data_IF_282855236593
#
_entry.id   IF_282855236593
#
_cell.length_a   1.000
_cell.length_b   1.000
_cell.length_c   1.000
_cell.angle_alpha   90.00
_cell.angle_beta   90.00
_cell.angle_gamma   90.00
#
_symmetry.space_group_name_H-M   'P 1'
#
loop_
_entity.id
_entity.type
_entity.pdbx_description
1 polymer ?
#
# COMPACT_ATOMS: atom_id res chain seq x y z
N UNK A 1 4.52 -33.35 -28.73
CA UNK A 1 5.17 -32.12 -27.26
C UNK A 1 5.83 -31.57 -28.33
N UNK A 2 6.02 -30.69 -28.76
CA UNK A 2 7.42 -29.87 -29.17
C UNK A 2 7.61 -28.41 -28.54
N UNK A 3 8.37 -28.60 -27.85
CA UNK A 3 9.06 -27.77 -26.64
C UNK A 3 9.20 -26.59 -27.73
N UNK A 4 8.61 -25.03 -27.53
CA UNK A 4 9.07 -24.03 -27.77
C UNK A 4 10.12 -23.47 -27.10
N UNK A 5 11.50 -23.81 -27.86
CA UNK A 5 12.76 -23.60 -27.71
C UNK A 5 12.41 -21.57 -27.72
N UNK A 6 12.87 -20.97 -26.75
CA UNK A 6 13.00 -19.91 -26.62
C UNK A 6 13.76 -18.98 -27.21
N UNK A 7 13.33 -18.17 -28.27
CA UNK A 7 14.00 -17.27 -28.44
C UNK A 7 15.80 -16.55 -27.63
N UNK A 8 16.89 -16.96 -28.19
CA UNK A 8 17.84 -16.17 -27.42
C UNK A 8 17.73 -14.84 -27.08
N UNK A 9 18.08 -14.42 -26.06
CA UNK A 9 18.44 -12.94 -25.85
C UNK A 9 19.56 -12.39 -26.49
N UNK A 10 19.10 -11.12 -27.35
CA UNK A 10 20.34 -10.47 -28.28
C UNK A 10 20.94 -10.43 -26.81
N UNK A 11 22.55 -10.27 -27.60
CA UNK A 11 23.59 -9.20 -26.46
C UNK A 11 23.33 -8.23 -25.90
N UNK A 12 22.11 -7.27 -26.16
CA UNK A 12 21.63 -6.12 -25.84
C UNK A 12 20.61 -6.46 -24.44
N UNK A 13 19.73 -7.16 -24.74
CA UNK A 13 18.93 -7.63 -23.90
C UNK A 13 19.51 -8.37 -22.62
N UNK A 14 20.53 -9.32 -22.87
CA UNK A 14 21.31 -9.68 -21.67
C UNK A 14 22.01 -8.84 -21.06
N UNK A 15 22.27 -7.77 -21.62
CA UNK A 15 22.91 -6.84 -20.59
C UNK A 15 22.54 -5.79 -19.92
N UNK A 16 21.16 -5.50 -20.48
CA UNK A 16 19.99 -4.52 -19.95
C UNK A 16 19.65 -5.73 -18.35
N UNK A 17 19.46 -6.69 -18.42
CA UNK A 17 18.77 -8.12 -17.64
C UNK A 17 19.85 -7.82 -16.56
N UNK A 18 21.06 -8.02 -17.13
CA UNK A 18 22.38 -7.90 -15.93
C UNK A 18 22.57 -6.46 -15.30
N UNK A 19 22.38 -4.96 -16.08
CA UNK A 19 22.31 -4.27 -15.57
C UNK A 19 20.89 -3.95 -14.99
N UNK A 20 19.90 -4.18 -14.81
CA UNK A 20 18.42 -4.44 -13.73
C UNK A 20 18.75 -5.55 -12.99
N UNK A 21 19.59 -6.51 -12.82
CA UNK A 21 19.56 -7.41 -11.26
C UNK A 21 21.08 -6.66 -10.88
N UNK A 22 22.13 -5.34 -11.21
CA UNK A 22 22.71 -5.39 -10.57
C UNK A 22 22.24 -4.20 -9.36
N UNK A 23 21.11 -3.35 -10.19
CA UNK A 23 20.84 -2.37 -9.45
C UNK A 23 20.17 -3.21 -8.35
N UNK A 24 19.01 -3.57 -9.04
CA UNK A 24 17.73 -4.56 -7.75
C UNK A 24 18.93 -5.24 -6.70
N UNK A 25 20.00 -5.66 -7.01
CA UNK A 25 20.95 -5.91 -5.92
C UNK A 25 21.19 -5.02 -5.00
N UNK A 26 21.64 -3.50 -5.77
CA UNK A 26 21.91 -2.28 -4.73
C UNK A 26 20.78 -1.29 -3.85
N UNK A 27 20.04 -1.68 -4.51
CA UNK A 27 18.51 -1.24 -3.82
C UNK A 27 18.33 -2.08 -2.72
N UNK A 28 18.10 -3.08 -2.86
CA UNK A 28 17.93 -4.53 -1.58
C UNK A 28 19.37 -4.21 -0.45
N UNK A 29 20.28 -4.27 -1.03
CA UNK A 29 21.70 -4.47 -0.08
C UNK A 29 22.22 -2.86 0.37
N UNK A 30 21.64 -1.60 -0.24
CA UNK A 30 22.56 -0.75 -0.24
C UNK A 30 24.26 -0.86 -0.59
N UNK A 31 25.28 -0.29 -0.46
CA UNK A 31 26.31 -0.10 -1.03
C UNK A 31 27.22 -1.36 -1.29
N UNK A 32 27.50 -2.00 -2.22
CA UNK A 32 27.74 -3.04 -3.15
C UNK A 32 29.68 -2.92 -3.64
N UNK A 33 30.32 -3.67 -3.21
CA UNK A 33 31.44 -3.53 -4.26
C UNK A 33 31.56 -4.49 -5.29
N UNK A 34 32.09 -4.62 -5.84
CA UNK A 34 32.47 -5.11 -7.64
C UNK A 34 32.36 -6.27 -7.43
N UNK A 35 33.14 -6.80 -6.26
CA UNK A 35 33.62 -8.02 -6.43
C UNK A 35 32.22 -8.83 -5.72
N UNK A 36 31.55 -8.56 -5.11
CA UNK A 36 30.07 -8.87 -3.98
C UNK A 36 29.14 -8.81 -5.16
N UNK A 37 29.06 -7.65 -5.84
CA UNK A 37 27.75 -7.56 -7.18
C UNK A 37 28.30 -8.81 -8.46
N UNK A 38 29.81 -8.83 -8.35
CA UNK A 38 29.75 -10.12 -9.54
C UNK A 38 29.69 -11.79 -9.02
N UNK A 39 29.72 -11.86 -7.41
CA UNK A 39 29.49 -12.60 -6.94
C UNK A 39 27.71 -13.21 -6.71
N UNK A 40 27.06 -12.58 -6.74
CA UNK A 40 25.86 -12.19 -6.66
C UNK A 40 25.00 -12.54 -7.77
N UNK A 41 25.72 -11.86 -8.70
CA UNK A 41 25.30 -11.82 -10.08
C UNK A 41 25.55 -12.90 -11.10
N UNK A 42 26.64 -13.64 -10.86
CA UNK A 42 27.33 -14.55 -11.31
C UNK A 42 28.12 -14.18 -12.67
N UNK A 43 28.16 -12.84 -12.18
CA UNK A 43 29.41 -12.06 -13.73
C UNK A 43 30.83 -12.24 -13.30
N UNK A 44 31.53 -12.35 -14.55
CA UNK A 44 33.12 -12.32 -13.89
C UNK A 44 33.70 -10.83 -14.00
N UNK A 45 34.93 -11.24 -12.88
CA UNK A 45 35.20 -9.66 -13.05
C UNK A 45 35.17 -8.38 -13.81
N UNK A 46 35.41 -8.84 -15.18
CA UNK A 46 36.02 -7.98 -15.83
C UNK A 46 34.52 -7.39 -16.21
N UNK A 47 33.24 -8.45 -16.98
CA UNK A 47 31.72 -8.03 -16.57
C UNK A 47 31.34 -7.00 -16.04
N UNK A 48 31.39 -8.00 -14.78
CA UNK A 48 31.12 -6.65 -13.69
C UNK A 48 31.68 -5.20 -13.63
N UNK A 49 32.69 -4.82 -13.89
CA UNK A 49 33.71 -3.69 -14.28
C UNK A 49 33.19 -2.58 -15.20
N UNK A 50 32.73 -3.37 -16.57
CA UNK A 50 32.03 -2.58 -17.79
C UNK A 50 30.60 -2.79 -17.33
N UNK A 51 30.38 -3.31 -16.54
CA UNK A 51 28.91 -3.26 -16.15
C UNK A 51 28.82 -1.72 -15.16
N UNK A 52 29.55 -1.65 -14.29
CA UNK A 52 29.38 0.00 -12.98
C UNK A 52 29.75 0.51 -13.95
N UNK A 53 30.66 0.44 -14.69
CA UNK A 53 31.34 1.95 -15.33
C UNK A 53 30.10 2.12 -16.55
N UNK A 54 29.31 1.48 -17.32
CA UNK A 54 28.08 1.46 -17.79
C UNK A 54 27.09 2.22 -16.69
N UNK A 55 26.86 2.21 -15.81
CA UNK A 55 25.62 2.63 -15.42
C UNK A 55 25.90 3.57 -14.14
N UNK A 56 27.12 3.66 -13.76
CA UNK A 56 28.07 4.96 -13.28
C UNK A 56 27.96 6.34 -14.58
N UNK A 57 28.70 6.23 -15.85
CA UNK A 57 28.01 6.98 -17.24
C UNK A 57 26.54 7.22 -17.73
N UNK A 58 25.84 6.11 -17.29
CA UNK A 58 24.42 6.30 -16.95
C UNK A 58 23.87 7.55 -15.97
N UNK A 59 24.60 7.73 -14.81
CA UNK A 59 24.09 8.55 -13.83
C UNK A 59 22.99 7.45 -12.88
N UNK A 60 23.03 6.30 -12.57
CA UNK A 60 22.29 5.40 -12.23
C UNK A 60 22.66 5.08 -11.25
N UNK A 61 24.55 5.26 -11.08
CA UNK A 61 25.21 4.45 -9.69
C UNK A 61 26.25 5.41 -9.32
N UNK A 62 26.20 5.79 -7.91
CA UNK A 62 27.84 6.38 -7.79
C UNK A 62 28.44 5.57 -7.33
N UNK A 63 29.90 5.77 -7.17
CA UNK A 63 31.36 5.51 -6.37
C UNK A 63 31.07 6.42 -5.12
N UNK A 64 30.84 5.52 -3.83
CA UNK A 64 30.42 6.30 -2.63
C UNK A 64 32.15 5.79 -1.87
N UNK A 65 32.79 4.96 -1.97
CA UNK A 65 33.80 5.07 -0.98
C UNK A 65 34.74 3.95 -1.24
N UNK A 66 35.43 3.74 0.17
CA UNK A 66 36.04 2.16 -0.37
C UNK A 66 35.84 1.18 1.04
N UNK A 67 35.98 0.51 0.80
CA UNK A 67 35.63 -1.04 2.40
C UNK A 67 36.47 -0.46 3.55
N UNK A 68 36.23 -0.61 4.17
CA UNK A 68 37.33 -0.13 5.75
C UNK A 68 37.98 -1.33 6.15
N UNK A 69 38.51 -1.87 6.92
CA UNK A 69 38.75 -2.66 8.29
C UNK A 69 38.95 -4.25 7.82
N UNK A 70 40.15 -4.75 6.62
CA UNK A 70 40.14 -6.08 6.12
C UNK A 70 41.39 -5.63 5.42
N UNK A 71 42.05 -6.70 6.05
CA UNK A 71 43.43 -7.23 4.90
C UNK A 71 43.49 -7.30 3.75
N UNK A 72 43.66 -6.31 3.07
CA UNK A 72 44.20 -6.16 1.58
C UNK A 72 43.42 -5.02 1.12
N UNK A 73 44.31 -5.24 -0.75
CA UNK A 73 43.32 -3.44 -0.78
C UNK A 73 42.04 -3.15 -0.81
N UNK A 74 42.01 -1.74 -0.44
CA UNK A 74 40.48 -1.58 -0.36
C UNK A 74 39.68 -1.59 -1.50
N UNK A 75 38.53 -1.83 -1.65
CA UNK A 75 37.05 -2.21 -2.87
C UNK A 75 36.54 -1.24 -2.70
N UNK A 76 36.37 -0.54 -4.00
CA UNK A 76 35.53 0.56 -4.46
C UNK A 76 33.85 0.14 -4.24
N UNK A 77 33.30 1.21 -3.79
CA UNK A 77 31.98 0.98 -3.05
C UNK A 77 30.81 1.28 -4.10
N UNK A 78 29.88 0.81 -4.60
CA UNK A 78 29.07 1.69 -5.37
C UNK A 78 27.24 1.54 -4.43
N UNK A 79 26.58 2.50 -4.79
CA UNK A 79 24.96 2.44 -4.73
C UNK A 79 24.34 2.81 -5.75
N UNK A 80 23.09 2.79 -5.42
CA UNK A 80 22.23 3.67 -6.58
C UNK A 80 22.03 4.95 -6.71
N UNK A 81 22.25 5.48 -7.30
CA UNK A 81 22.25 7.35 -7.31
C UNK A 81 20.67 7.89 -6.82
N UNK A 82 20.25 8.83 -5.60
CA UNK A 82 19.33 8.47 -5.25
C UNK A 82 19.04 9.79 -6.53
N UNK A 83 19.48 10.69 -7.06
CA UNK A 83 18.81 11.99 -8.09
C UNK A 83 18.49 11.39 -9.43
N UNK A 84 18.81 9.60 -9.34
CA UNK A 84 18.35 9.00 -11.26
C UNK A 84 17.05 9.14 -10.96
N UNK A 85 15.88 9.57 -9.78
CA UNK A 85 14.61 9.71 -10.31
C UNK A 85 13.75 9.90 -8.90
N UNK A 86 12.66 10.47 -9.05
CA UNK A 86 12.29 10.47 -7.90
C UNK A 86 10.92 9.87 -8.41
N UNK A 87 9.56 9.36 -7.53
CA UNK A 87 8.02 9.79 -7.55
C UNK A 87 7.43 9.88 -6.09
N UNK A 88 6.18 10.47 -6.74
CA UNK A 88 5.50 11.24 -5.55
C UNK A 88 3.89 10.24 -5.47
N UNK A 89 3.81 10.46 -4.42
CA UNK A 89 2.55 9.58 -3.45
C UNK A 89 1.62 10.65 -2.69
N UNK A 90 0.61 10.67 -3.04
CA UNK A 90 -0.78 11.43 -2.20
C UNK A 90 -1.83 9.91 -1.79
N UNK A 91 -1.52 10.82 -0.28
CA UNK A 91 -3.18 10.40 0.21
C UNK A 91 -4.23 10.98 1.08
N UNK A 92 -5.33 10.65 0.18
CA UNK A 92 -6.51 11.85 0.12
C UNK A 92 -7.43 10.73 1.20
N UNK A 93 -7.98 11.81 1.98
CA UNK A 93 -8.83 12.31 3.09
C UNK A 93 -9.92 12.77 3.00
N UNK A 94 -11.09 13.29 3.69
CA UNK A 94 -11.82 14.53 3.72
C UNK A 94 -11.31 15.40 4.88
N UNK A 95 -10.65 14.81 5.48
CA UNK A 95 -9.50 15.93 6.36
C UNK A 95 -8.37 16.81 5.99
N UNK A 96 -7.75 15.99 5.15
CA UNK A 96 -6.26 16.22 4.45
C UNK A 96 -5.96 15.64 3.27
N UNK A 97 -5.08 16.40 2.29
CA UNK A 97 -4.06 15.71 1.30
C UNK A 97 -2.72 15.67 2.10
N UNK A 98 -2.13 14.37 1.94
CA UNK A 98 -0.61 14.05 2.62
C UNK A 98 -0.02 14.06 1.32
N UNK A 99 0.93 14.51 1.07
CA UNK A 99 1.84 14.09 -0.12
C UNK A 99 3.39 14.19 0.06
N UNK A 100 3.92 12.79 -0.75
CA UNK A 100 5.39 12.96 -0.27
C UNK A 100 6.00 12.60 -1.76
N UNK A 101 7.42 12.61 -2.06
CA UNK A 101 8.09 12.84 -2.81
C UNK A 101 9.75 11.90 -2.61
N UNK A 102 9.41 10.88 -2.95
CA UNK A 102 10.60 9.65 -3.04
C UNK A 102 11.97 9.64 -3.98
N UNK A 103 12.82 9.44 -3.39
CA UNK A 103 13.67 9.51 -4.40
C UNK A 103 13.72 7.75 -4.87
N UNK A 104 14.58 7.18 -5.82
CA UNK A 104 14.60 6.46 -6.51
C UNK A 104 15.02 5.00 -5.77
N UNK A 105 15.35 5.49 -4.57
CA UNK A 105 16.29 4.35 -3.36
C UNK A 105 14.90 3.81 -2.80
N UNK A 106 13.64 4.78 -2.68
CA UNK A 106 12.70 4.66 -1.56
C UNK A 106 12.78 5.48 -0.81
N UNK A 107 13.28 6.41 -0.35
CA UNK A 107 13.80 7.13 0.61
C UNK A 107 13.07 8.91 0.56
N UNK A 108 12.04 8.83 1.24
CA UNK A 108 11.00 10.05 1.56
C UNK A 108 12.54 11.01 1.55
N UNK A 109 12.05 12.26 0.57
CA UNK A 109 12.76 13.50 0.65
C UNK A 109 12.31 14.51 0.52
N UNK A 110 10.80 14.56 0.60
CA UNK A 110 10.05 15.60 0.86
C UNK A 110 8.83 15.24 1.24
N UNK A 111 8.11 15.99 1.95
CA UNK A 111 6.47 15.80 2.34
C UNK A 111 5.51 17.28 2.67
N UNK A 112 4.61 17.17 2.96
CA UNK A 112 3.86 18.26 3.01
C UNK A 112 2.28 17.53 3.28
N UNK A 113 1.43 18.09 4.28
CA UNK A 113 0.20 18.20 4.63
C UNK A 113 -0.80 19.67 4.21
N UNK A 114 -1.71 19.24 3.19
CA UNK A 114 -2.56 19.87 2.83
C UNK A 114 -3.90 19.86 3.43
N UNK A 115 -4.22 20.65 4.44
CA UNK A 115 -5.81 20.61 5.31
C UNK A 115 -6.60 20.98 3.95
N UNK A 116 -7.69 19.80 4.00
CA UNK A 116 -9.01 20.12 3.16
C UNK A 116 -9.76 20.38 3.32
N UNK A 117 -10.46 21.77 2.91
CA UNK A 117 -11.51 22.73 3.31
C UNK A 117 -12.48 22.33 3.94
N UNK A 118 -12.70 21.04 3.25
CA UNK A 118 -14.23 20.54 3.20
C UNK A 118 -15.48 21.24 2.46
N UNK A 119 -16.95 20.65 2.58
CA UNK A 119 -17.61 21.63 1.55
C UNK A 119 -17.89 22.59 1.20
N UNK A 120 -17.53 23.99 2.08
CA UNK A 120 -17.58 25.13 2.12
C UNK A 120 -16.78 25.87 1.12
N UNK A 121 -15.22 25.61 0.93
CA UNK A 121 -14.49 26.69 0.44
C UNK A 121 -14.43 26.47 -0.94
N UNK A 122 -15.16 25.77 -2.07
CA UNK A 122 -15.24 25.93 -3.23
C UNK A 122 -13.81 25.84 -4.48
N UNK A 123 -12.69 25.73 -3.47
CA UNK A 123 -11.53 24.89 -4.23
C UNK A 123 -11.23 24.25 -5.19
N UNK A 124 -11.24 23.80 -6.58
CA UNK A 124 -11.00 23.26 -7.59
C UNK A 124 -10.33 22.15 -6.73
N UNK A 125 -10.70 20.28 -7.16
CA UNK A 125 -9.98 19.49 -6.42
C UNK A 125 -8.31 19.23 -7.51
N UNK A 126 -8.75 19.97 -8.56
CA UNK A 126 -7.33 19.88 -8.92
C UNK A 126 -6.30 20.71 -8.48
N UNK A 127 -7.18 21.94 -7.63
CA UNK A 127 -6.34 22.80 -7.07
C UNK A 127 -5.33 22.33 -6.05
N UNK A 128 -6.21 21.80 -5.39
CA UNK A 128 -5.76 20.84 -3.66
C UNK A 128 -4.59 19.63 -4.14
N UNK A 129 -4.69 19.36 -5.12
CA UNK A 129 -3.67 17.92 -5.60
C UNK A 129 -2.77 18.99 -5.91
N UNK A 130 -2.63 20.05 -6.63
CA UNK A 130 -1.52 20.28 -7.39
C UNK A 130 -0.80 21.44 -6.45
N UNK A 131 -1.03 21.81 -5.14
CA UNK A 131 -0.56 22.87 -4.40
C UNK A 131 -0.41 21.52 -2.88
N UNK A 132 -0.60 20.28 -2.44
CA UNK A 132 -0.42 19.03 -2.35
C UNK A 132 0.89 18.65 -3.21
N UNK A 133 0.62 18.52 -3.80
CA UNK A 133 1.96 17.92 -4.71
C UNK A 133 3.56 19.34 -4.81
N UNK A 134 3.02 20.06 -4.95
CA UNK A 134 3.93 21.47 -4.95
C UNK A 134 4.99 21.72 -3.52
N UNK A 135 3.81 21.75 -2.40
CA UNK A 135 4.15 21.91 -1.14
C UNK A 135 5.52 20.26 -1.06
N UNK A 136 5.09 19.49 -1.41
CA UNK A 136 5.90 18.00 -1.14
C UNK A 136 7.38 18.65 -2.39
N UNK A 137 6.95 18.65 -3.25
CA UNK A 137 8.20 18.69 -4.09
C UNK A 137 8.95 20.43 -3.94
N UNK A 138 8.77 21.17 -3.23
CA UNK A 138 9.24 21.90 -2.52
C UNK A 138 10.07 21.69 -1.70
N UNK A 139 9.48 21.16 -0.69
CA UNK A 139 10.24 20.46 0.51
C UNK A 139 11.39 19.22 0.37
N UNK A 140 11.49 18.75 -0.74
CA UNK A 140 12.24 18.07 -1.49
C UNK A 140 13.52 18.70 -2.07
N UNK A 141 13.37 20.43 -2.19
CA UNK A 141 14.30 20.68 -3.19
C UNK A 141 14.19 20.80 -4.51
N UNK A 142 13.13 20.05 -5.22
CA UNK A 142 12.66 19.68 -6.16
C UNK A 142 12.04 20.61 -7.38
N UNK A 143 11.89 20.04 -8.59
CA UNK A 143 10.81 20.98 -9.16
C UNK A 143 9.56 20.06 -9.73
N UNK A 144 8.26 20.43 -10.37
CA UNK A 144 7.46 18.96 -10.61
C UNK A 144 8.27 18.58 -12.01
N UNK A 145 8.93 19.02 -12.99
CA UNK A 145 9.68 18.57 -13.70
C UNK A 145 10.42 17.27 -13.40
N UNK A 146 10.83 16.91 -11.96
CA UNK A 146 11.96 16.21 -11.54
C UNK A 146 11.07 15.14 -11.23
N UNK A 147 9.93 14.74 -11.29
CA UNK A 147 8.92 13.77 -11.14
C UNK A 147 8.85 12.77 -11.84
N UNK A 148 8.99 12.03 -11.99
CA UNK A 148 8.55 10.77 -13.01
C UNK A 148 6.93 10.22 -12.92
N UNK A 149 6.67 10.15 -11.83
CA UNK A 149 5.07 9.52 -11.43
C UNK A 149 4.67 9.61 -10.61
N UNK A 150 3.74 10.10 -10.34
CA UNK A 150 2.52 10.26 -9.07
C UNK A 150 1.46 9.26 -9.32
N UNK A 151 1.28 8.83 -7.95
CA UNK A 151 -0.04 7.84 -7.74
C UNK A 151 -0.58 8.42 -6.34
N UNK A 152 -2.16 8.94 -6.85
CA UNK A 152 -3.08 9.41 -6.01
C UNK A 152 -3.87 8.33 -5.46
N UNK A 153 -3.54 8.13 -3.82
CA UNK A 153 -4.53 7.10 -3.35
C UNK A 153 -5.61 7.82 -2.60
N UNK A 154 -6.85 7.05 -3.04
CA UNK A 154 -8.04 7.95 -2.61
C UNK A 154 -9.59 6.55 -2.08
N UNK A 155 -9.80 7.00 -1.06
CA UNK A 155 -11.32 5.83 -0.44
C UNK A 155 -11.74 5.48 -1.72
N UNK A 156 -12.93 4.28 -2.16
CA UNK A 156 -13.45 3.80 -2.56
C UNK A 156 -12.81 3.63 -4.30
N UNK A 157 -13.53 3.05 -5.20
CA UNK A 157 -13.13 2.39 -6.14
C UNK A 157 -12.81 3.45 -7.43
N UNK A 158 -11.80 2.83 -8.14
CA UNK A 158 -11.87 4.03 -9.59
C UNK A 158 -12.26 2.57 -10.96
N UNK A 159 -13.00 2.99 -11.32
CA UNK A 159 -13.55 2.19 -12.33
C UNK A 159 -12.89 2.90 -13.45
N UNK A 160 -11.76 1.66 -13.74
CA UNK A 160 -10.89 2.03 -15.18
C UNK A 160 -11.24 2.19 -16.26
N UNK A 161 -12.98 1.83 -16.59
CA UNK A 161 -13.94 2.21 -18.26
C UNK A 161 -14.76 3.29 -18.56
N UNK A 162 -14.94 3.89 -16.70
CA UNK A 162 -15.59 5.00 -16.88
C UNK A 162 -14.43 6.07 -16.94
N UNK A 163 -13.28 5.77 -16.12
CA UNK A 163 -12.65 7.03 -15.71
C UNK A 163 -13.14 7.39 -14.44
N UNK A 164 -14.08 6.92 -13.46
CA UNK A 164 -15.17 7.37 -12.29
C UNK A 164 -14.30 6.99 -10.89
N UNK A 165 -14.61 7.95 -9.78
CA UNK A 165 -14.64 7.17 -8.73
C UNK A 165 -15.97 6.79 -8.15
N UNK A 166 -16.30 5.98 -7.86
CA UNK A 166 -17.27 5.10 -7.01
C UNK A 166 -17.33 4.92 -5.64
N UNK A 167 -18.07 5.29 -4.60
CA UNK A 167 -18.02 4.65 -3.23
C UNK A 167 -17.60 6.15 -2.51
N UNK A 168 -17.10 6.90 -3.29
CA UNK A 168 -16.17 8.14 -2.09
C UNK A 168 -17.18 9.31 -1.79
N UNK A 169 -18.57 9.16 -1.50
CA UNK A 169 -19.60 9.86 -1.47
C UNK A 169 -19.31 11.62 -0.42
N UNK A 170 -18.07 10.93 0.38
CA UNK A 170 -17.93 11.96 1.31
C UNK A 170 -16.68 12.71 0.89
N UNK A 171 -16.17 12.37 -0.33
CA UNK A 171 -15.36 13.41 -0.94
C UNK A 171 -15.75 14.32 -1.61
N UNK A 172 -15.86 15.88 -1.71
CA UNK A 172 -16.75 16.41 -2.55
C UNK A 172 -15.71 16.86 -3.97
N UNK A 173 -16.31 16.91 -4.77
CA UNK A 173 -15.47 17.47 -6.32
C UNK A 173 -15.12 16.03 -6.96
N UNK A 174 -14.33 15.15 -6.27
CA UNK A 174 -13.64 13.54 -6.87
C UNK A 174 -14.23 13.10 -7.69
N UNK A 175 -15.66 13.30 -7.95
CA UNK A 175 -16.78 12.01 -8.75
C UNK A 175 -16.86 13.03 -10.07
N UNK A 176 -16.38 14.78 -10.66
CA UNK A 176 -16.30 15.22 -11.26
C UNK A 176 -15.98 13.98 -12.72
N UNK A 177 -16.61 13.90 -13.80
CA UNK A 177 -16.42 13.43 -15.32
C UNK A 177 -15.27 14.26 -15.91
N UNK A 178 -14.86 15.41 -15.54
CA UNK A 178 -13.84 16.02 -15.98
C UNK A 178 -12.48 15.77 -15.10
N UNK A 179 -12.63 15.52 -14.00
CA UNK A 179 -11.39 15.59 -13.11
C UNK A 179 -9.97 14.77 -13.84
N UNK A 180 -10.09 13.62 -14.59
CA UNK A 180 -8.83 13.49 -15.07
C UNK A 180 -8.34 13.85 -16.19
N UNK A 181 -9.53 14.90 -16.84
CA UNK A 181 -8.56 15.20 -17.87
C UNK A 181 -8.03 16.47 -17.77
N UNK A 182 -8.84 17.30 -16.55
CA UNK A 182 -8.22 18.55 -15.61
C UNK A 182 -6.96 18.20 -15.32
N UNK A 183 -6.49 17.24 -14.17
CA UNK A 183 -5.41 16.63 -13.48
C UNK A 183 -4.19 16.02 -14.71
N UNK A 184 -4.91 15.67 -15.96
CA UNK A 184 -3.63 15.68 -17.23
C UNK A 184 -3.52 16.96 -17.61
N UNK A 185 -4.48 17.72 -17.87
CA UNK A 185 -3.87 19.34 -18.00
C UNK A 185 -2.91 20.09 -17.16
N UNK A 186 -2.98 19.88 -15.68
CA UNK A 186 -2.17 20.51 -14.78
C UNK A 186 -0.89 19.78 -14.16
N UNK A 187 -0.69 18.44 -14.74
CA UNK A 187 0.33 17.69 -13.73
C UNK A 187 1.25 17.42 -15.35
N UNK A 188 2.44 17.63 -15.02
CA UNK A 188 3.65 17.36 -16.07
C UNK A 188 4.13 15.72 -16.78
N UNK A 189 3.75 15.23 -15.35
CA UNK A 189 3.68 13.84 -14.98
C UNK A 189 3.01 13.11 -15.18
N UNK A 190 2.81 11.17 -15.57
CA UNK A 190 1.71 10.24 -15.91
C UNK A 190 1.58 10.26 -14.04
N UNK A 191 -0.03 10.04 -14.30
CA UNK A 191 -0.34 9.55 -12.83
C UNK A 191 -1.43 8.74 -12.30
N UNK A 192 -1.42 7.97 -11.74
CA UNK A 192 -2.14 6.89 -11.49
C UNK A 192 -3.25 7.18 -10.49
N UNK A 193 -4.66 6.53 -10.33
CA UNK A 193 -5.71 6.62 -9.22
C UNK A 193 -5.42 5.07 -8.68
N UNK A 194 -5.35 4.95 -7.11
CA UNK A 194 -5.47 3.65 -6.80
C UNK A 194 -6.70 3.56 -4.98
N UNK A 195 -7.09 2.29 -5.04
CA UNK A 195 -8.20 2.67 -3.96
C UNK A 195 -6.96 2.48 -2.40
N UNK A 196 -7.23 3.08 -1.37
CA UNK A 196 -6.76 3.29 -0.24
C UNK A 196 -6.06 1.84 0.45
N UNK A 197 -7.07 1.30 0.08
CA UNK A 197 -6.85 -0.40 0.66
C UNK A 197 -5.73 -0.94 -0.03
N UNK A 198 -5.82 -0.98 -1.67
CA UNK A 198 -5.18 -1.99 -2.29
C UNK A 198 -3.65 -0.93 -2.00
N UNK A 199 -3.23 0.24 -1.50
CA UNK A 199 -1.94 1.07 -1.67
C UNK A 199 -1.66 0.23 -0.59
N UNK A 200 -2.51 0.26 0.96
CA UNK A 200 -1.60 -0.20 2.19
C UNK A 200 -1.65 -1.87 1.96
N UNK A 201 -1.96 -2.73 0.94
CA UNK A 201 -1.72 -4.08 0.81
C UNK A 201 0.05 -4.16 0.04
N UNK A 202 -0.13 -3.04 -0.61
CA UNK A 202 1.08 -2.68 -1.59
C UNK A 202 2.05 -2.36 -0.51
N UNK A 203 2.17 -1.70 0.13
CA UNK A 203 2.70 -1.47 1.29
C UNK A 203 2.79 -2.10 2.07
N UNK A 204 2.29 -3.36 2.69
CA UNK A 204 2.72 -4.33 3.32
C UNK A 204 3.34 -5.33 2.86
N UNK A 205 2.97 -5.52 1.24
CA UNK A 205 3.94 -6.61 0.12
C UNK A 205 4.88 -6.08 0.14
N UNK A 206 5.69 -5.01 0.13
CA UNK A 206 7.02 -4.45 0.06
C UNK A 206 7.66 -4.13 0.90
N UNK A 207 6.78 -3.38 2.26
CA UNK A 207 7.52 -3.34 3.27
C UNK A 207 7.09 -3.97 4.08
N UNK A 208 5.81 -4.41 4.54
CA UNK A 208 5.50 -4.99 5.40
C UNK A 208 5.30 -6.43 5.65
N UNK A 209 4.05 -7.17 6.40
CA UNK A 209 4.15 -8.63 7.02
C UNK A 209 3.63 -9.56 5.73
N UNK A 210 3.33 -9.05 4.65
CA UNK A 210 3.03 -9.66 3.19
C UNK A 210 3.99 -9.88 2.55
N UNK A 211 5.62 -9.25 3.14
CA UNK A 211 7.41 -9.87 1.95
C UNK A 211 7.08 -11.43 1.88
N UNK A 212 7.23 -11.59 0.93
CA UNK A 212 7.62 -12.64 0.07
C UNK A 212 6.36 -13.70 -0.11
N UNK A 213 5.19 -13.23 0.23
CA UNK A 213 3.55 -13.84 -0.07
C UNK A 213 2.90 -13.24 -1.28
N UNK A 214 2.40 -14.68 -2.26
CA UNK A 214 2.44 -13.98 -3.42
C UNK A 214 0.53 -14.10 -3.63
N UNK A 215 -0.35 -14.96 -2.28
CA UNK A 215 -1.63 -14.54 -2.65
C UNK A 215 -2.28 -14.76 -1.20
N UNK A 216 -2.80 -13.52 -0.90
CA UNK A 216 -3.08 -13.03 0.39
C UNK A 216 -4.14 -11.82 -0.05
N UNK A 217 -4.84 -11.62 1.38
CA UNK A 217 -5.86 -10.82 1.72
C UNK A 217 -5.35 -10.05 2.52
N UNK A 218 -5.34 -8.60 2.50
CA UNK A 218 -5.59 -7.88 3.30
C UNK A 218 -6.81 -6.85 3.66
N UNK A 219 -6.98 -7.48 5.01
CA UNK A 219 -8.34 -6.96 5.44
C UNK A 219 -8.14 -5.38 6.35
N UNK A 220 -8.86 -4.04 5.89
CA UNK A 220 -8.47 -2.85 6.37
C UNK A 220 -10.27 -2.16 7.08
N UNK A 221 -9.99 -1.82 8.55
CA UNK A 221 -10.52 -1.88 9.13
C UNK A 221 -10.41 -0.52 9.92
N UNK A 222 -11.22 0.65 9.55
CA UNK A 222 -10.85 2.71 9.49
C UNK A 222 -11.79 3.18 9.71
N UNK A 223 -12.52 3.82 8.59
CA UNK A 223 -13.86 4.60 8.14
C UNK A 223 -14.78 3.60 7.51
N UNK A 224 -14.29 2.91 6.70
CA UNK A 224 -15.29 1.96 5.93
C UNK A 224 -14.09 0.33 6.42
N UNK A 225 -14.90 -0.74 6.37
CA UNK A 225 -14.50 -1.84 5.97
C UNK A 225 -14.31 -2.66 4.59
N UNK A 226 -12.98 -2.67 4.49
CA UNK A 226 -12.24 -2.98 3.12
C UNK A 226 -11.57 -3.90 3.16
N UNK A 227 -11.56 -4.50 2.05
CA UNK A 227 -10.20 -5.03 1.43
C UNK A 227 -9.56 -5.31 0.46
N UNK A 228 -8.10 -5.69 0.74
CA UNK A 228 -7.22 -5.94 -1.11
C UNK A 228 -6.57 -7.90 -1.04
N UNK A 229 -6.92 -7.29 -2.48
CA UNK A 229 -6.57 -9.07 -2.64
C UNK A 229 -5.54 -9.11 -3.77
N UNK A 230 -4.56 -9.74 -3.11
CA UNK A 230 -3.38 -9.93 -3.92
C UNK A 230 -3.07 -11.57 -4.64
N UNK A 231 -3.49 -11.51 -5.81
CA UNK A 231 -3.15 -12.97 -6.52
C UNK A 231 -1.85 -13.17 -7.74
N UNK A 232 -1.46 -13.92 -7.39
CA UNK A 232 0.11 -14.43 -7.97
C UNK A 232 0.62 -13.04 -7.81
N UNK A 233 1.07 -12.39 -6.55
CA UNK A 233 1.80 -11.28 -6.40
C UNK A 233 1.73 -9.87 -6.90
N UNK A 234 -0.32 -10.05 -7.50
CA UNK A 234 -1.19 -8.69 -8.35
C UNK A 234 -1.81 -8.69 -7.53
N UNK A 235 -1.64 -7.47 -7.21
CA UNK A 235 -3.82 -6.45 -6.66
C UNK A 235 -4.51 -7.16 -8.20
N UNK A 236 -5.41 -7.75 -7.28
CA UNK A 236 -6.64 -8.06 -8.10
C UNK A 236 -7.92 -7.27 -8.13
N UNK A 237 -7.86 -6.12 -9.05
CA UNK A 237 -8.55 -4.76 -8.58
C UNK A 237 -10.21 -5.02 -9.20
N UNK A 238 -10.67 -6.39 -9.81
CA UNK A 238 -11.47 -6.90 -10.64
C UNK A 238 -11.99 -5.91 -11.92
N UNK A 239 -13.23 -6.13 -12.38
CA UNK A 239 -13.49 -5.35 -13.65
C UNK A 239 -13.53 -4.08 -13.59
N UNK A 240 -14.36 -3.75 -12.74
CA UNK A 240 -14.58 -2.31 -11.74
C UNK A 240 -14.23 -1.60 -11.74
N UNK A 241 -12.81 -1.98 -10.52
CA UNK A 241 -12.31 -2.04 -9.86
C UNK A 241 -12.72 -1.94 -8.47
N UNK A 242 -13.82 -2.53 -8.32
CA UNK A 242 -14.47 -3.06 -6.83
C UNK A 242 -14.27 -4.04 -6.43
N UNK A 243 -13.30 -5.04 -7.07
CA UNK A 243 -12.85 -5.86 -5.86
C UNK A 243 -12.37 -5.63 -4.88
N UNK A 244 -12.65 -6.64 -3.26
CA UNK A 244 -12.28 -5.53 -2.06
C UNK A 244 -13.40 -4.97 -1.30
N UNK A 245 -14.76 -4.35 -2.03
CA UNK A 245 -15.39 -3.68 -1.39
C UNK A 245 -16.56 -4.77 -0.08
N UNK A 246 -16.12 -5.62 0.42
CA UNK A 246 -16.06 -6.81 1.58
C UNK A 246 -17.14 -6.14 2.36
N UNK A 247 -17.14 -4.78 2.66
CA UNK A 247 -18.28 -4.30 3.63
C UNK A 247 -19.39 -4.26 2.89
N UNK A 248 -20.04 -4.64 1.80
CA UNK A 248 -21.28 -4.77 1.03
C UNK A 248 -21.43 -6.21 1.44
N UNK A 249 -20.51 -7.22 1.39
CA UNK A 249 -21.12 -8.85 1.73
C UNK A 249 -21.90 -8.95 2.46
N UNK A 250 -22.95 -9.80 1.92
CA UNK A 250 -23.62 -10.45 2.95
C UNK A 250 -23.36 -11.52 4.06
N UNK A 251 -23.53 -11.21 5.05
CA UNK A 251 -23.56 -11.77 6.11
C UNK A 251 -24.40 -12.01 7.37
N UNK A 252 -24.54 -13.38 8.13
CA UNK A 252 -25.56 -13.62 8.99
C UNK A 252 -25.63 -12.58 9.87
N UNK A 253 -27.29 -12.39 10.46
CA UNK A 253 -27.38 -11.24 11.66
C UNK A 253 -27.67 -10.16 11.22
N UNK A 254 -27.80 -9.20 10.19
CA UNK A 254 -27.62 -8.33 9.55
C UNK A 254 -28.30 -8.11 8.56
N UNK A 255 -29.37 -6.85 7.91
CA UNK A 255 -29.57 -6.49 7.13
C UNK A 255 -29.08 -6.38 5.86
N UNK A 256 -29.54 -7.29 4.30
CA UNK A 256 -28.71 -7.46 3.09
C UNK A 256 -28.45 -5.78 2.96
N UNK A 257 -27.25 -5.07 2.06
CA UNK A 257 -27.56 -4.01 1.67
C UNK A 257 -28.31 -3.78 0.20
N UNK A 258 -29.45 -2.90 0.40
CA UNK A 258 -30.21 -3.04 -1.31
C UNK A 258 -29.21 -1.90 -1.93
N UNK A 259 -28.96 -0.94 -1.46
CA UNK A 259 -28.70 0.51 -1.57
C UNK A 259 -27.22 0.81 -1.51
N UNK A 260 -26.23 -0.02 -2.05
CA UNK A 260 -24.99 0.66 -2.05
C UNK A 260 -24.12 1.62 -2.18
N UNK A 261 -25.20 2.65 -2.42
CA UNK A 261 -24.63 4.79 -2.32
C UNK A 261 -25.09 4.99 -0.84
N UNK A 262 -25.20 4.04 -0.10
CA UNK A 262 -25.54 4.08 1.34
C UNK A 262 -24.24 3.51 2.30
N UNK A 263 -23.23 4.28 2.70
CA UNK A 263 -22.70 4.09 3.51
C UNK A 263 -23.44 3.54 4.96
N UNK A 264 -22.43 2.33 5.45
CA UNK A 264 -22.47 2.07 7.32
C UNK A 264 -23.82 1.31 6.99
N UNK A 265 -24.77 1.15 6.16
CA UNK A 265 -25.89 0.31 6.64
C UNK A 265 -25.78 -0.91 5.69
N UNK A 266 -25.94 -2.02 6.73
CA UNK A 266 -26.20 -3.59 6.29
C UNK A 266 -24.62 -4.31 5.99
N UNK A 267 -24.48 -5.25 5.94
CA UNK A 267 -23.63 -6.40 5.11
C UNK A 267 -22.74 -6.09 6.43
N UNK A 268 -21.39 -6.77 5.91
CA UNK A 268 -20.00 -6.97 6.95
C UNK A 268 -19.64 -5.48 7.72
N UNK A 269 -19.95 -4.78 6.75
CA UNK A 269 -19.58 -3.37 7.27
C UNK A 269 -20.65 -2.70 8.59
N UNK A 270 -22.01 -3.49 8.91
CA UNK A 270 -22.48 -3.26 10.04
C UNK A 270 -22.15 -4.36 11.08
N UNK A 271 -21.94 -5.08 10.31
CA UNK A 271 -21.80 -6.41 11.67
C UNK A 271 -20.08 -6.40 12.21
N UNK A 272 -19.09 -5.56 11.55
CA UNK A 272 -18.15 -5.56 11.91
C UNK A 272 -16.91 -4.40 11.59
N UNK A 273 -17.45 -3.31 11.03
CA UNK A 273 -17.11 -2.00 11.02
C UNK A 273 -16.63 -1.42 12.24
N UNK A 274 -15.83 -0.56 11.83
CA UNK A 274 -15.09 0.51 13.61
C UNK A 274 -16.46 0.53 13.72
N UNK A 275 -17.69 1.22 13.08
CA UNK A 275 -18.44 2.33 13.85
C UNK A 275 -19.60 0.95 15.01
N UNK A 276 -19.09 -0.41 14.47
CA UNK A 276 -19.94 -1.58 15.44
C UNK A 276 -19.38 -1.53 17.19
N UNK A 277 -18.20 -1.46 16.80
CA UNK A 277 -17.39 -1.63 18.21
C UNK A 277 -17.78 -0.63 19.01
N UNK A 278 -17.83 0.57 19.14
CA UNK A 278 -18.50 1.70 20.20
C UNK A 278 -19.84 1.14 20.35
N UNK A 279 -20.91 0.37 19.53
CA UNK A 279 -22.30 0.33 20.09
C UNK A 279 -22.17 -1.09 21.23
N UNK A 280 -21.49 -1.87 20.20
CA UNK A 280 -20.94 -3.30 21.17
C UNK A 280 -20.79 -2.90 22.56
N UNK A 281 -19.79 -2.21 22.36
CA UNK A 281 -19.08 -1.76 23.76
C UNK A 281 -20.22 -1.00 24.72
N UNK A 282 -21.36 -0.18 24.09
CA UNK A 282 -22.69 0.51 24.94
C UNK A 282 -23.65 -0.94 25.33
N UNK A 283 -24.05 -2.38 24.34
CA UNK A 283 -24.49 -3.05 24.65
C UNK A 283 -23.65 -4.17 25.79
N UNK A 284 -23.01 -4.20 26.47
CA UNK A 284 -22.08 -4.88 27.36
C UNK A 284 -21.64 -3.88 28.48
N UNK A 285 -22.35 -2.52 28.47
CA UNK A 285 -22.28 -1.84 30.05
C UNK A 285 -20.72 -1.27 29.96
N UNK A 286 -20.25 -1.06 28.83
CA UNK A 286 -19.05 -0.24 28.97
C UNK A 286 -19.04 1.04 28.82
N UNK A 287 -18.64 2.17 30.00
CA UNK A 287 -18.96 3.57 29.86
C UNK A 287 -18.31 4.23 29.33
N UNK A 288 -16.53 3.84 29.29
CA UNK A 288 -15.41 4.35 28.76
C UNK A 288 -15.41 4.60 27.35
N UNK A 289 -16.38 5.29 26.41
CA UNK A 289 -16.23 4.88 25.31
C UNK A 289 -15.49 6.46 25.29
N UNK A 290 -14.65 6.87 24.49
CA UNK A 290 -14.56 8.06 23.85
C UNK A 290 -14.81 9.03 22.74
N UNK A 291 -15.46 10.06 22.96
CA UNK A 291 -15.95 11.13 22.45
C UNK A 291 -15.22 11.47 21.10
N UNK A 292 -15.55 11.79 19.47
CA UNK A 292 -15.25 11.75 18.59
C UNK A 292 -15.52 10.90 17.35
N UNK A 293 -14.33 10.58 16.34
CA UNK A 293 -14.34 9.65 15.40
C UNK A 293 -14.98 8.67 15.93
N UNK A 294 -15.64 7.24 14.95
CA UNK A 294 -16.09 6.10 15.53
C UNK A 294 -14.95 5.51 15.04
N UNK A 295 -13.97 5.52 14.36
CA UNK A 295 -13.17 4.68 14.59
C UNK A 295 -11.94 4.86 15.25
N UNK A 296 -11.92 5.88 15.69
CA UNK A 296 -10.24 6.54 16.73
C UNK A 296 -11.30 5.56 18.05
N UNK A 297 -12.63 5.97 17.98
CA UNK A 297 -13.49 5.08 19.30
C UNK A 297 -13.01 3.82 19.22
N UNK A 298 -13.04 3.03 18.19
CA UNK A 298 -12.49 2.17 18.39
C UNK A 298 -11.60 1.20 18.53
N UNK A 299 -10.74 2.05 17.60
CA UNK A 299 -8.99 1.46 18.04
C UNK A 299 -8.79 1.76 19.80
N UNK A 300 -9.18 3.01 20.49
CA UNK A 300 -9.20 2.94 21.82
C UNK A 300 -9.96 1.98 22.67
N UNK A 301 -11.23 1.02 22.45
CA UNK A 301 -11.97 0.16 22.94
C UNK A 301 -11.31 -1.06 22.76
N UNK A 302 -10.53 -1.08 21.80
CA UNK A 302 -10.32 -2.33 20.94
C UNK A 302 -8.91 -2.60 21.95
N UNK A 303 -7.98 -1.82 21.74
CA UNK A 303 -6.69 -1.72 22.37
C UNK A 303 -7.03 -2.12 24.06
N UNK A 304 -7.93 -1.18 24.72
CA UNK A 304 -8.48 -1.37 25.68
C UNK A 304 -8.97 -3.09 26.25
N UNK A 305 -9.67 -3.76 25.42
CA UNK A 305 -10.07 -4.79 25.27
C UNK A 305 -9.12 -5.71 25.66
N UNK A 306 -7.99 -5.92 24.66
CA UNK A 306 -6.47 -6.51 24.32
C UNK A 306 -5.76 -6.48 26.06
N UNK A 307 -5.58 -5.36 26.44
CA UNK A 307 -5.07 -5.12 27.90
C UNK A 307 -5.70 -5.72 29.35
N UNK A 308 -7.16 -5.46 29.33
CA UNK A 308 -8.31 -5.53 30.24
C UNK A 308 -8.38 -6.76 30.47
N UNK A 309 -8.38 -7.36 31.87
CA UNK A 309 -9.10 -8.78 31.47
C UNK A 309 -10.27 -9.03 32.54
N UNK A 310 -10.40 -7.55 32.89
CA UNK A 310 -12.34 -8.04 32.89
C UNK A 310 -13.32 -8.43 31.93
N UNK A 311 -14.46 -9.07 32.69
CA UNK A 311 -15.35 -9.71 31.96
C UNK A 311 -16.58 -9.07 30.39
N UNK A 312 -16.73 -7.56 31.06
CA UNK A 312 -17.18 -6.53 29.88
C UNK A 312 -15.98 -6.69 28.78
N UNK A 313 -14.90 -6.36 29.01
CA UNK A 313 -14.00 -5.96 27.68
C UNK A 313 -13.40 -7.49 27.28
N UNK A 314 -13.45 -8.50 27.54
CA UNK A 314 -13.13 -9.83 27.16
C UNK A 314 -14.11 -9.89 26.45
N UNK A 315 -15.38 -10.17 26.71
CA UNK A 315 -16.92 -10.57 25.96
C UNK A 315 -16.37 -9.24 25.26
N UNK A 316 -16.26 -7.97 24.73
CA UNK A 316 -16.18 -7.40 23.67
C UNK A 316 -15.59 -7.74 22.43
N UNK A 317 -14.09 -8.01 23.02
CA UNK A 317 -12.91 -9.00 22.33
C UNK A 317 -13.83 -10.10 21.34
N UNK A 318 -13.64 -10.71 22.19
CA UNK A 318 -14.21 -12.10 21.53
C UNK A 318 -15.77 -11.74 20.30
N UNK A 319 -16.36 -10.98 21.30
CA UNK A 319 -17.86 -10.92 19.79
C UNK A 319 -16.99 -10.50 18.81
N UNK A 320 -16.21 -9.29 19.05
CA UNK A 320 -15.60 -8.31 17.90
C UNK A 320 -14.77 -9.67 17.30
N UNK A 321 -14.09 -10.22 17.60
CA UNK A 321 -13.67 -11.90 16.48
C UNK A 321 -14.30 -12.37 15.70
N UNK A 322 -15.34 -12.84 16.49
CA UNK A 322 -16.07 -13.78 15.92
C UNK A 322 -17.05 -13.03 14.78
N UNK A 323 -17.35 -11.78 14.73
CA UNK A 323 -18.21 -10.96 13.71
C UNK A 323 -16.77 -11.04 12.57
N UNK A 324 -15.63 -10.43 13.29
CA UNK A 324 -14.83 -10.20 11.81
C UNK A 324 -14.54 -11.74 10.99
N UNK A 325 -14.16 -12.57 12.04
CA UNK A 325 -14.31 -13.52 11.36
C UNK A 325 -15.27 -14.53 10.59
N UNK A 326 -16.50 -14.35 10.73
CA UNK A 326 -17.64 -14.35 9.85
C UNK A 326 -17.40 -14.10 8.54
N UNK A 327 -17.16 -12.65 8.45
CA UNK A 327 -16.81 -12.56 6.88
C UNK A 327 -15.57 -12.64 6.16
N UNK A 328 -14.61 -12.90 7.14
CA UNK A 328 -13.31 -13.32 6.14
C UNK A 328 -13.72 -14.99 5.84
N UNK A 329 -14.26 -15.66 6.98
CA UNK A 329 -14.68 -17.10 6.41
C UNK A 329 -15.30 -17.13 5.13
N UNK A 330 -16.10 -16.06 4.47
CA UNK A 330 -16.40 -16.34 2.96
C UNK A 330 -15.54 -16.03 2.13
N UNK A 331 -15.01 -14.94 2.16
CA UNK A 331 -13.11 -14.40 1.74
C UNK A 331 -12.36 -15.56 1.53
N UNK A 332 -12.25 -16.05 2.70
CA UNK A 332 -10.66 -17.28 2.60
C UNK A 332 -11.82 -18.81 1.88
N UNK A 333 -12.75 -18.71 1.73
CA UNK A 333 -13.54 -20.17 1.36
C UNK A 333 -13.58 -19.75 0.01
N UNK A 334 -13.54 -18.83 -0.62
CA UNK A 334 -13.75 -18.41 -2.45
C UNK A 334 -11.91 -18.39 -2.76
N UNK A 335 -10.98 -17.47 -1.59
CA UNK A 335 -9.71 -16.97 -2.51
C UNK A 335 -8.67 -18.01 -1.97
N UNK A 336 -9.23 -18.87 -1.03
CA UNK A 336 -7.86 -19.39 -0.34
C UNK A 336 -6.49 -19.33 -0.43
N UNK A 337 -6.33 -18.18 0.40
CA UNK A 337 -5.18 -17.43 0.38
C UNK A 337 -4.26 -17.87 1.21
N UNK A 338 -2.54 -18.12 1.24
CA UNK A 338 -2.11 -18.05 1.77
C UNK A 338 -1.90 -17.76 3.28
N UNK A 339 -1.94 -16.51 3.11
CA UNK A 339 -1.71 -15.26 4.55
C UNK A 339 -3.06 -14.22 4.03
N UNK A 340 -3.41 -13.47 5.94
CA UNK A 340 -4.76 -12.93 5.87
C UNK A 340 -3.91 -11.81 6.51
N UNK A 341 -3.77 -10.33 6.06
CA UNK A 341 -3.21 -9.59 7.07
C UNK A 341 -4.10 -8.37 7.65
N UNK A 342 -4.44 -8.34 8.82
CA UNK A 342 -5.29 -7.81 9.40
C UNK A 342 -4.45 -6.02 9.83
N UNK A 343 -4.91 -4.97 9.08
CA UNK A 343 -4.93 -4.01 9.03
C UNK A 343 -5.70 -2.53 8.96
N UNK A 344 -5.53 -1.37 9.61
CA UNK A 344 -6.64 -0.05 9.98
C UNK A 344 -6.10 -0.48 11.52
N UNK A 345 -6.37 0.94 12.01
CA UNK A 345 -6.49 1.21 13.45
C UNK A 345 -7.02 0.34 14.16
N UNK A 346 -8.42 0.25 14.17
CA UNK A 346 -8.92 -0.78 15.06
C UNK A 346 -8.66 -1.97 15.17
N UNK A 347 -8.02 -2.86 13.54
CA UNK A 347 -7.56 -3.88 13.55
C UNK A 347 -6.06 -4.22 14.12
N UNK A 348 -5.24 -3.22 14.64
CA UNK A 348 -3.76 -3.09 14.80
C UNK A 348 -3.83 -3.02 16.10
N UNK A 349 -5.08 -2.31 16.91
CA UNK A 349 -5.08 -1.83 18.20
C UNK A 349 -5.17 -2.92 19.09
N UNK A 350 -5.62 -3.92 18.60
CA UNK A 350 -6.18 -5.47 19.18
C UNK A 350 -4.70 -6.15 19.68
N UNK A 351 -3.91 -5.99 18.31
CA UNK A 351 -2.58 -6.79 18.64
C UNK A 351 -2.68 -7.99 18.24
N UNK A 352 -1.55 -8.77 19.06
CA UNK A 352 -1.78 -9.99 19.12
C UNK A 352 -3.14 -10.53 19.51
N UNK A 353 -3.50 -10.58 20.66
CA UNK A 353 -4.78 -10.66 21.25
C UNK A 353 -5.72 -10.96 20.45
N UNK A 354 -5.97 -9.81 20.16
CA UNK A 354 -6.90 -10.03 18.81
C UNK A 354 -7.13 -11.10 17.64
N UNK A 355 -5.70 -11.08 17.16
CA UNK A 355 -5.33 -11.95 15.97
C UNK A 355 -5.66 -13.56 16.26
N UNK A 356 -5.35 -13.94 17.63
CA UNK A 356 -5.04 -15.31 17.88
C UNK A 356 -6.74 -15.33 18.24
N UNK A 357 -7.83 -14.45 18.66
CA UNK A 357 -8.90 -14.69 18.79
C UNK A 357 -9.52 -15.14 17.41
N UNK A 358 -9.39 -13.93 16.39
CA UNK A 358 -9.79 -14.20 15.01
C UNK A 358 -9.17 -15.23 14.40
N UNK A 359 -8.30 -15.59 14.26
CA UNK A 359 -7.40 -16.98 13.70
C UNK A 359 -8.34 -18.58 14.23
N UNK A 360 -8.27 -18.38 16.13
CA UNK A 360 -9.34 -19.59 16.31
C UNK A 360 -11.00 -19.75 16.07
N UNK A 361 -11.08 -18.22 15.70
CA UNK A 361 -13.04 -18.21 15.22
C UNK A 361 -12.43 -18.48 13.87
N UNK A 362 -11.63 -18.31 12.81
CA UNK A 362 -11.56 -18.93 11.40
C UNK A 362 -11.61 -20.07 11.40
N UNK A 363 -10.79 -21.01 11.95
CA UNK A 363 -10.48 -22.14 11.90
C UNK A 363 -11.69 -23.20 12.00
N UNK A 364 -12.59 -22.55 12.97
CA UNK A 364 -13.84 -23.02 13.29
C UNK A 364 -15.03 -22.99 12.24
N UNK A 365 -14.84 -21.83 11.38
CA UNK A 365 -15.82 -21.12 10.61
C UNK A 365 -15.78 -21.27 9.45
N UNK A 366 -14.14 -21.87 8.35
CA UNK A 366 -13.69 -22.42 7.51
C UNK A 366 -12.74 -23.47 7.34
N UNK A 367 -12.82 -23.96 6.22
CA UNK A 367 -12.44 -25.31 5.43
C UNK A 367 -10.60 -24.95 5.14
N UNK A 368 -10.64 -23.32 4.40
CA UNK A 368 -9.09 -23.00 4.50
C UNK A 368 -8.68 -22.52 5.75
N UNK A 369 -7.21 -22.46 6.23
CA UNK A 369 -6.46 -22.34 6.73
C UNK A 369 -5.49 -21.20 6.81
N UNK A 370 -5.67 -20.29 6.31
CA UNK A 370 -4.44 -19.04 6.10
C UNK A 370 -4.04 -18.84 7.36
N UNK A 371 -2.74 -18.40 7.77
CA UNK A 371 -2.13 -17.63 8.27
C UNK A 371 -2.40 -16.22 8.90
N UNK A 372 -2.87 -15.71 9.77
CA UNK A 372 -3.63 -14.09 10.46
C UNK A 372 -2.12 -13.65 10.60
N UNK A 373 -2.11 -12.35 10.50
CA UNK A 373 -1.00 -11.29 10.49
C UNK A 373 -1.54 -10.50 11.04
N UNK A 374 -0.98 -9.45 11.50
CA UNK A 374 -1.31 -8.12 11.96
C UNK A 374 0.23 -7.49 11.45
N UNK A 375 -0.47 -6.22 10.87
CA UNK A 375 0.17 -5.49 9.26
C UNK A 375 1.50 -4.81 10.09
N UNK A 376 2.47 -4.89 9.53
CA UNK A 376 3.60 -3.89 9.73
C UNK A 376 3.56 -2.20 9.66
N UNK A 377 3.12 -2.08 8.48
CA UNK A 377 3.37 -0.44 8.10
C UNK A 377 2.15 0.06 8.71
N UNK A 378 2.43 0.96 10.04
CA UNK A 378 2.18 1.54 11.25
C UNK A 378 1.51 3.03 10.78
N UNK A 379 2.64 3.69 9.86
CA UNK A 379 2.47 5.11 9.73
C UNK A 379 1.91 5.24 8.48
N UNK A 380 1.30 5.99 7.93
CA UNK A 380 0.90 6.76 6.84
C UNK A 380 0.68 5.07 5.46
N UNK A 381 0.37 3.93 5.66
CA UNK A 381 0.33 3.18 5.11
C UNK A 381 -0.40 3.39 2.83
N UNK A 382 -1.37 4.47 3.08
CA UNK A 382 -1.11 3.88 2.15
C UNK A 382 -0.50 5.43 1.48
N UNK A 383 -0.22 6.41 2.04
CA UNK A 383 1.01 7.08 1.13
C UNK A 383 2.21 6.63 0.76
N UNK A 384 2.46 5.51 1.65
CA UNK A 384 3.84 4.50 1.56
C UNK A 384 3.70 3.61 0.57
N UNK A 385 2.18 2.98 0.45
CA UNK A 385 1.85 2.41 -0.96
C UNK A 385 1.81 3.14 -2.13
N UNK A 386 1.47 4.48 -2.40
CA UNK A 386 1.12 5.22 -3.32
C UNK A 386 2.30 5.42 -3.79
N UNK A 387 3.65 5.52 -2.70
CA UNK A 387 4.89 5.82 -2.79
C UNK A 387 5.65 4.54 -3.53
N UNK A 388 5.18 3.03 -2.96
CA UNK A 388 5.98 2.15 -3.36
C UNK A 388 5.48 1.79 -5.02
N UNK A 389 4.29 2.30 -5.05
CA UNK A 389 3.67 1.85 -6.38
C UNK A 389 4.18 2.70 -7.53
N UNK A 390 4.26 4.25 -7.25
CA UNK A 390 4.61 5.35 -8.06
C UNK A 390 6.42 5.07 -8.64
N UNK A 391 7.23 4.27 -7.44
CA UNK A 391 8.63 3.47 -7.64
C UNK A 391 8.56 2.80 -8.49
N UNK A 392 7.96 1.55 -8.12
CA UNK A 392 7.76 0.17 -9.05
C UNK A 392 8.32 0.75 -10.89
N UNK A 393 7.19 1.51 -11.11
CA UNK A 393 7.00 2.17 -12.41
C UNK A 393 7.94 2.95 -12.35
N UNK A 394 8.53 3.53 -12.12
CA UNK A 394 9.78 4.25 -12.12
C UNK A 394 11.04 3.89 -12.26
N UNK A 395 11.52 2.98 -11.57
CA UNK A 395 12.03 2.37 -11.73
C UNK A 395 11.96 1.20 -12.88
N UNK A 396 11.12 0.62 -13.62
CA UNK A 396 11.05 -0.27 -14.51
C UNK A 396 11.72 0.99 -15.53
N UNK A 397 11.32 2.01 -16.21
CA UNK A 397 11.44 2.95 -16.78
C UNK A 397 12.39 3.94 -16.46
N UNK A 398 13.53 3.94 -15.53
CA UNK A 398 14.84 4.35 -15.66
C UNK A 398 16.34 3.46 -15.66
N UNK A 399 15.60 2.59 -15.16
CA UNK A 399 16.58 1.65 -14.87
C UNK A 399 16.33 0.09 -16.60
N UNK A 400 15.86 0.69 -17.19
CA UNK A 400 15.41 0.45 -18.82
C UNK A 400 17.03 0.98 -19.76
N UNK A 401 17.62 0.08 -19.16
CA UNK A 401 18.68 0.10 -20.23
C UNK A 401 19.14 0.07 -21.80
N UNK A 402 17.69 -0.92 -21.86
CA UNK A 402 17.72 -1.27 -23.44
C UNK A 402 17.26 -0.60 -24.16
N UNK A 403 17.43 0.77 -24.63
CA UNK A 403 17.21 1.72 -25.30
C UNK A 403 18.30 2.48 -25.67
#
# INVERSE_FOLDING_TARGET
>A
MAGTAGTPGTPRVLRAMNDRAALDLLLEHGQLSRTRIGKLTGLSKPTASQLLARLEAAGLVLATGTTEGRPGPNAQLYEVNPAAGHAAGLDVTPQRILAAVADITGRTVGRHELPTPGRRTGIPVVQQVTDALDGAVKAAGLARDDIHRLVIGTPGAFDPTTGRLRYASHLPGWHSPTLLDELAAALPMPFEYENDVNLVALAEQRLGAARDHTDFVLLWNQEGLGAALVLGGRLHRGWTGGAGEVGFLPVPGTPLVRQVTKANSGGYQELAGSQAVPRLARELGIEDIPAGPYDEAAAYLVARAAETDDEPHRRLLRTYATRLATGLASLVSVLDPELVVLSGASLTSGGETLRALVQAELEELAASRPRLVVGDVREHPVLRGALESALATTRDEVFDTSR
#
